data_IF_328724230046
#
_entry.id   IF_328724230046
#
_cell.length_a   1.000
_cell.length_b   1.000
_cell.length_c   1.000
_cell.angle_alpha   90.00
_cell.angle_beta   90.00
_cell.angle_gamma   90.00
#
_symmetry.space_group_name_H-M   'P 1'
#
loop_
_entity.id
_entity.type
_entity.pdbx_description
1 polymer ?
#
# COMPACT_ATOMS: atom_id res chain seq x y z
N UNK A 1 -15.46 3.60 71.83
CA UNK A 1 -15.85 5.24 71.05
C UNK A 1 -14.36 4.78 69.92
N UNK A 2 -14.40 4.69 68.64
CA UNK A 2 -13.58 5.40 67.54
C UNK A 2 -12.23 5.38 67.49
N UNK A 3 -11.69 4.86 66.61
CA UNK A 3 -11.71 5.61 64.89
C UNK A 3 -11.07 4.68 64.18
N UNK A 4 -11.51 4.13 62.75
CA UNK A 4 -11.63 4.39 61.46
C UNK A 4 -10.12 5.21 60.97
N UNK A 5 -8.85 4.18 60.66
CA UNK A 5 -8.02 4.92 60.20
C UNK A 5 -7.10 4.26 59.46
N UNK A 6 -5.97 3.73 58.31
CA UNK A 6 -6.69 4.38 56.74
C UNK A 6 -6.56 3.64 55.87
N UNK A 7 -7.44 3.52 55.05
CA UNK A 7 -7.53 2.91 53.42
C UNK A 7 -6.18 3.34 52.77
N UNK A 8 -5.16 3.30 52.78
CA UNK A 8 -4.16 3.74 51.79
C UNK A 8 -4.29 2.99 50.74
N UNK A 9 -5.28 3.48 49.73
CA UNK A 9 -5.70 3.30 48.31
C UNK A 9 -3.91 3.66 47.73
N UNK A 10 -3.43 2.04 47.28
CA UNK A 10 -2.71 2.18 46.09
C UNK A 10 -3.53 2.63 44.72
N UNK A 11 -3.16 3.61 44.64
CA UNK A 11 -3.82 3.84 43.11
C UNK A 11 -2.57 3.57 42.20
N UNK A 12 -2.76 2.58 41.74
CA UNK A 12 -1.59 1.56 40.57
C UNK A 12 -2.46 2.77 39.28
N UNK A 13 -2.05 4.05 39.05
CA UNK A 13 -1.92 4.52 37.70
C UNK A 13 -1.30 3.66 36.92
N UNK A 14 -1.92 2.68 36.35
CA UNK A 14 -1.27 1.66 34.95
C UNK A 14 -1.48 3.13 33.99
N UNK A 15 -0.47 3.75 33.19
CA UNK A 15 0.15 4.68 32.48
C UNK A 15 0.08 3.79 31.63
N UNK A 16 -0.65 3.08 30.87
CA UNK A 16 -0.73 2.98 29.53
C UNK A 16 -0.30 3.74 28.40
N UNK A 17 0.75 3.74 28.64
CA UNK A 17 1.56 4.50 27.04
C UNK A 17 0.85 3.86 26.26
N UNK A 18 -0.53 4.46 25.72
CA UNK A 18 -0.80 4.24 24.30
C UNK A 18 0.04 5.07 23.59
N UNK A 19 1.59 4.33 23.10
CA UNK A 19 2.16 5.09 22.05
C UNK A 19 0.89 5.43 20.94
N UNK A 20 0.36 6.47 20.86
CA UNK A 20 -0.34 6.54 19.78
C UNK A 20 0.69 7.07 18.73
N UNK A 21 1.26 5.89 18.16
CA UNK A 21 1.86 6.12 16.78
C UNK A 21 0.90 6.81 16.01
N UNK A 22 1.41 8.54 15.87
CA UNK A 22 1.04 9.23 15.02
C UNK A 22 0.44 8.98 13.72
N UNK A 23 -0.57 9.00 13.32
CA UNK A 23 -0.72 8.43 11.58
C UNK A 23 0.13 8.97 11.13
N UNK A 24 1.12 8.56 10.19
CA UNK A 24 2.62 8.15 9.11
C UNK A 24 2.32 10.01 8.51
N UNK A 25 2.40 10.96 8.78
CA UNK A 25 2.14 12.11 8.46
C UNK A 25 1.68 11.83 7.09
N UNK A 26 1.30 12.33 6.15
CA UNK A 26 1.13 12.13 4.42
C UNK A 26 2.16 12.69 4.23
N UNK A 27 2.99 11.69 3.76
CA UNK A 27 3.77 12.16 2.55
C UNK A 27 4.30 11.52 1.31
N UNK A 28 4.51 12.43 0.45
CA UNK A 28 4.92 11.41 -0.89
C UNK A 28 6.18 10.75 -1.28
N UNK A 29 5.97 9.97 -2.48
CA UNK A 29 7.09 9.31 -2.28
C UNK A 29 8.48 9.58 -2.47
N UNK A 30 8.58 10.89 -2.46
CA UNK A 30 9.90 11.81 -2.96
C UNK A 30 9.70 13.04 -1.91
N UNK A 31 11.04 13.51 -1.93
CA UNK A 31 11.33 14.72 -0.87
C UNK A 31 11.10 15.92 -1.29
N UNK A 32 9.66 16.37 -0.35
CA UNK A 32 9.40 18.11 -0.82
C UNK A 32 10.20 18.83 -0.72
N UNK A 33 11.46 18.68 0.35
CA UNK A 33 12.01 19.88 0.11
C UNK A 33 13.13 19.78 -1.22
N UNK A 34 13.26 18.95 -1.70
CA UNK A 34 13.40 18.56 -3.28
C UNK A 34 12.94 19.07 -4.55
N UNK A 35 11.71 19.46 -4.06
CA UNK A 35 9.83 19.37 -5.43
C UNK A 35 10.62 20.46 -6.12
N UNK A 36 10.64 20.57 -7.34
CA UNK A 36 11.31 21.87 -8.53
C UNK A 36 10.12 21.58 -9.45
N UNK A 37 9.66 21.52 -9.71
CA UNK A 37 7.87 20.74 -10.69
C UNK A 37 6.95 21.73 -9.77
N UNK A 38 6.35 21.90 -10.81
CA UNK A 38 5.05 22.77 -10.39
C UNK A 38 3.74 21.75 -9.62
N UNK A 39 3.85 20.09 -10.25
CA UNK A 39 3.88 19.30 -10.08
C UNK A 39 3.81 18.93 -8.68
N UNK A 40 5.10 18.54 -8.49
CA UNK A 40 5.91 18.47 -7.42
C UNK A 40 5.77 19.37 -5.73
N UNK A 41 5.19 20.43 -6.66
CA UNK A 41 4.81 21.54 -5.07
C UNK A 41 3.53 21.45 -4.98
N UNK A 42 2.86 21.08 -6.01
CA UNK A 42 1.06 21.18 -5.57
C UNK A 42 0.59 19.81 -4.65
N UNK A 43 1.79 18.43 -4.97
CA UNK A 43 1.35 17.58 -3.79
C UNK A 43 2.23 17.20 -2.63
N UNK A 44 3.06 18.90 -3.00
CA UNK A 44 3.54 18.34 -1.32
C UNK A 44 2.75 19.58 -0.40
N UNK A 45 2.25 20.77 -1.18
CA UNK A 45 1.60 21.58 -0.41
C UNK A 45 -0.49 21.04 -0.60
N UNK A 46 -0.52 20.18 -0.99
CA UNK A 46 -2.04 19.48 -0.17
C UNK A 46 -2.14 18.87 1.15
N UNK A 47 -3.04 20.10 1.52
CA UNK A 47 -3.21 20.07 3.16
C UNK A 47 -4.10 18.55 3.21
N UNK A 48 -4.91 18.33 2.30
CA UNK A 48 -5.85 16.89 2.93
C UNK A 48 -4.95 16.31 2.83
N UNK A 49 -3.80 15.64 2.61
CA UNK A 49 -2.96 14.34 2.37
C UNK A 49 -3.75 13.72 1.03
N UNK A 50 -4.53 13.86 0.41
CA UNK A 50 -4.97 12.78 -0.69
C UNK A 50 -4.28 12.70 -1.65
N UNK A 51 -3.38 13.62 -2.60
CA UNK A 51 -2.41 13.76 -3.60
C UNK A 51 -0.72 13.44 -3.17
N UNK A 52 -0.68 13.45 -1.86
CA UNK A 52 0.56 12.48 -0.80
C UNK A 52 -0.05 11.35 -1.04
N UNK A 53 -0.67 10.86 -0.25
CA UNK A 53 -1.24 9.45 -0.59
C UNK A 53 -0.81 8.68 -1.60
N UNK A 54 -1.81 9.56 -2.31
CA UNK A 54 -1.94 8.50 -4.19
C UNK A 54 -0.58 8.34 -4.57
N UNK A 55 0.38 9.83 -4.50
CA UNK A 55 1.77 9.07 -5.27
C UNK A 55 2.20 8.60 -4.43
N UNK A 56 2.41 8.18 -3.32
CA UNK A 56 3.23 7.46 -2.23
C UNK A 56 2.40 5.87 -2.45
N UNK A 57 1.43 5.65 -2.63
CA UNK A 57 0.76 4.48 -3.03
C UNK A 57 1.35 3.93 -3.96
N UNK A 58 0.97 4.95 -4.96
CA UNK A 58 1.48 4.80 -6.78
C UNK A 58 2.67 4.66 -6.68
N UNK A 59 3.77 4.93 -5.95
CA UNK A 59 5.38 4.61 -5.99
C UNK A 59 5.25 2.91 -5.61
N UNK A 60 4.44 3.00 -4.09
CA UNK A 60 4.42 1.45 -3.79
C UNK A 60 4.47 0.56 -4.70
N UNK A 61 3.28 0.31 -5.05
CA UNK A 61 2.64 -0.09 -6.30
C UNK A 61 3.28 -0.43 -7.37
N UNK A 62 4.12 0.78 -7.94
CA UNK A 62 5.25 0.15 -8.90
C UNK A 62 6.62 -0.02 -8.17
N UNK A 63 6.80 0.13 -7.14
CA UNK A 63 7.97 -0.92 -6.72
C UNK A 63 7.83 -2.14 -6.53
N UNK A 64 6.69 -2.53 -6.33
CA UNK A 64 5.83 -3.69 -5.87
C UNK A 64 6.20 -4.82 -7.19
N UNK A 65 5.64 -3.83 -8.59
CA UNK A 65 5.28 -5.01 -9.64
C UNK A 65 7.04 -4.45 -10.72
N UNK A 66 7.49 -3.77 -9.96
CA UNK A 66 9.15 -4.21 -10.86
C UNK A 66 9.90 -5.09 -9.87
N UNK A 67 9.70 -5.27 -8.74
CA UNK A 67 10.32 -6.50 -7.82
C UNK A 67 9.66 -7.50 -8.52
N UNK A 68 8.33 -7.92 -8.61
CA UNK A 68 7.75 -9.27 -9.06
C UNK A 68 7.80 -9.68 -10.50
N UNK A 69 7.84 -8.61 -11.05
CA UNK A 69 8.00 -8.74 -12.61
C UNK A 69 9.66 -9.51 -13.09
N UNK A 70 10.82 -8.36 -12.56
CA UNK A 70 12.08 -9.16 -11.95
C UNK A 70 12.67 -10.77 -11.88
N UNK A 71 11.91 -10.94 -10.96
CA UNK A 71 11.35 -12.85 -10.62
C UNK A 71 10.58 -13.50 -11.41
N UNK A 72 9.57 -12.45 -12.43
CA UNK A 72 8.84 -13.34 -13.19
C UNK A 72 9.42 -14.46 -14.07
N UNK A 73 7.80 -15.38 -14.40
CA UNK A 73 8.22 -16.25 -15.33
C UNK A 73 7.86 -15.81 -17.09
N UNK A 74 8.27 -14.74 -16.95
CA UNK A 74 7.47 -14.30 -17.97
C UNK A 74 8.45 -14.50 -19.48
N UNK A 75 8.63 -14.62 -20.66
CA UNK A 75 9.74 -15.18 -21.56
C UNK A 75 10.27 -13.15 -21.93
N UNK A 76 9.87 -12.74 -21.94
CA UNK A 76 9.96 -11.00 -22.42
C UNK A 76 9.89 -10.10 -21.10
N UNK A 77 9.94 -10.36 -19.91
CA UNK A 77 10.27 -9.86 -18.66
C UNK A 77 11.34 -8.34 -18.65
N UNK A 78 12.10 -8.69 -19.65
CA UNK A 78 12.86 -7.30 -19.60
C UNK A 78 12.27 -5.79 -20.55
N UNK A 79 12.01 -6.97 -21.65
CA UNK A 79 11.19 -5.95 -22.44
C UNK A 79 9.95 -5.03 -21.43
N UNK A 80 8.89 -5.77 -20.61
CA UNK A 80 7.99 -5.52 -19.97
C UNK A 80 8.12 -4.52 -19.05
N UNK A 81 9.96 -4.57 -18.27
CA UNK A 81 10.75 -3.96 -17.53
C UNK A 81 10.85 -2.93 -17.85
N UNK A 82 11.58 -2.28 -19.65
CA UNK A 82 11.96 -1.15 -20.06
C UNK A 82 10.37 -0.49 -20.44
N UNK A 83 9.04 -1.55 -21.03
CA UNK A 83 8.08 -0.67 -21.46
C UNK A 83 7.25 0.06 -19.61
N UNK A 84 7.53 -0.67 -19.14
CA UNK A 84 6.97 -0.25 -17.44
C UNK A 84 7.94 0.79 -17.17
N UNK A 85 9.04 1.19 -17.29
CA UNK A 85 9.83 2.40 -16.96
C UNK A 85 9.42 3.33 -17.60
N UNK A 86 9.28 3.13 -19.44
CA UNK A 86 8.90 4.15 -20.07
C UNK A 86 8.06 5.20 -19.99
N UNK A 87 6.62 3.94 -19.45
CA UNK A 87 5.07 4.42 -19.43
C UNK A 87 5.28 4.96 -18.06
N UNK A 88 5.93 4.90 -17.31
CA UNK A 88 5.76 5.40 -15.69
C UNK A 88 6.73 6.85 -16.26
N UNK A 89 7.96 7.00 -16.95
CA UNK A 89 8.37 8.59 -17.10
C UNK A 89 6.67 9.42 -18.17
N UNK A 90 6.53 8.85 -18.85
CA UNK A 90 5.30 9.60 -19.58
C UNK A 90 4.34 9.59 -18.79
N UNK A 91 4.11 9.36 -17.80
CA UNK A 91 2.88 9.38 -16.31
C UNK A 91 3.27 10.59 -15.77
N UNK A 92 4.66 10.76 -15.16
CA UNK A 92 5.06 11.65 -14.42
C UNK A 92 5.01 13.44 -15.64
N UNK A 93 5.92 12.59 -16.77
CA UNK A 93 5.37 14.25 -17.57
C UNK A 93 4.33 14.48 -17.79
N UNK A 94 3.24 13.76 -17.78
CA UNK A 94 2.07 14.30 -18.36
C UNK A 94 0.96 15.02 -16.90
N UNK A 95 1.80 14.11 -16.16
CA UNK A 95 0.70 15.31 -14.22
C UNK A 95 1.24 16.86 -15.04
N UNK A 96 2.29 17.06 -15.56
CA UNK A 96 1.95 19.08 -15.96
C UNK A 96 0.93 19.37 -16.83
N UNK A 97 0.44 18.41 -17.65
CA UNK A 97 -0.15 18.82 -18.73
C UNK A 97 -1.88 18.86 -18.37
N UNK A 98 -2.06 17.58 -17.18
CA UNK A 98 -3.62 17.49 -16.47
C UNK A 98 -3.86 18.85 -16.11
N UNK A 99 -5.35 18.89 -16.08
CA UNK A 99 -5.87 20.11 -14.76
C UNK A 99 -6.60 18.82 -13.24
N UNK A 100 -7.01 17.33 -13.69
CA UNK A 100 -7.20 16.61 -11.80
C UNK A 100 -5.90 15.80 -12.31
N UNK A 101 -5.29 16.32 -11.37
CA UNK A 101 -4.15 15.59 -11.27
C UNK A 101 -4.31 14.10 -10.52
N UNK A 102 -5.39 14.38 -9.14
CA UNK A 102 -5.84 13.16 -8.28
C UNK A 102 -6.65 11.73 -9.43
N UNK A 103 -7.01 12.45 -10.39
CA UNK A 103 -7.92 11.41 -11.26
C UNK A 103 -6.57 10.47 -12.01
N UNK A 104 -5.94 11.31 -12.58
CA UNK A 104 -4.79 10.77 -13.24
C UNK A 104 -4.02 9.85 -12.87
N UNK A 105 -3.89 10.06 -11.52
CA UNK A 105 -2.82 9.03 -9.96
C UNK A 105 -3.50 7.80 -9.85
N UNK A 106 -5.55 7.85 -10.26
CA UNK A 106 -6.16 7.34 -9.55
C UNK A 106 -6.23 5.94 -10.86
N UNK A 107 -6.29 6.66 -12.13
CA UNK A 107 -6.38 5.47 -13.01
C UNK A 107 -4.91 5.27 -13.15
N UNK A 108 -4.00 6.00 -13.13
CA UNK A 108 -2.70 5.18 -13.10
C UNK A 108 -2.46 3.79 -12.48
N UNK A 109 -2.31 3.89 -10.85
CA UNK A 109 -2.28 3.21 -9.63
C UNK A 109 -3.49 1.87 -10.37
N UNK A 110 -4.47 2.38 -10.58
CA UNK A 110 -5.85 0.99 -11.23
C UNK A 110 -4.94 -0.20 -12.39
N UNK A 111 -4.15 1.11 -13.31
CA UNK A 111 -3.27 0.03 -14.27
C UNK A 111 -2.46 -0.71 -13.76
N UNK A 112 -1.21 0.05 -12.93
CA UNK A 112 -0.19 -0.70 -12.57
C UNK A 112 -0.52 -1.89 -11.61
N UNK A 113 -1.69 -1.66 -10.99
CA UNK A 113 -2.55 -3.01 -9.93
C UNK A 113 -2.91 -4.12 -11.11
N UNK A 114 -4.09 -3.87 -11.66
CA UNK A 114 -3.81 -4.95 -13.56
C UNK A 114 -2.86 -5.26 -13.48
N UNK A 115 -1.65 -4.59 -13.99
CA UNK A 115 -0.27 -5.38 -14.53
C UNK A 115 0.29 -6.33 -13.37
N UNK A 116 0.20 -5.65 -11.71
CA UNK A 116 0.73 -6.26 -10.91
C UNK A 116 -0.15 -7.71 -11.12
N UNK A 117 -1.01 -8.04 -11.07
CA UNK A 117 -2.31 -9.54 -10.95
C UNK A 117 -1.66 -9.74 -11.79
N UNK A 118 -1.30 -9.44 -13.32
CA UNK A 118 -0.39 -10.55 -14.14
C UNK A 118 0.61 -10.87 -13.58
N UNK A 119 1.56 -10.26 -13.93
CA UNK A 119 2.77 -10.53 -12.85
C UNK A 119 2.49 -11.67 -11.83
N UNK A 120 1.43 -11.52 -10.46
CA UNK A 120 1.63 -12.57 -9.50
C UNK A 120 0.85 -13.65 -9.69
N UNK A 121 0.04 -13.69 -10.95
CA UNK A 121 -0.75 -14.59 -11.23
C UNK A 121 0.25 -15.56 -12.41
N UNK A 122 1.23 -14.58 -13.29
CA UNK A 122 1.96 -15.84 -14.10
C UNK A 122 3.59 -16.41 -12.90
N UNK A 123 3.22 -15.68 -11.83
CA UNK A 123 4.51 -16.12 -10.72
C UNK A 123 4.02 -17.13 -9.71
N UNK A 124 3.30 -16.90 -9.64
CA UNK A 124 2.25 -18.26 -9.14
C UNK A 124 1.38 -19.49 -9.73
N UNK A 125 1.72 -19.67 -11.34
CA UNK A 125 0.71 -19.90 -12.10
C UNK A 125 -0.25 -21.44 -11.68
N UNK A 126 1.25 -22.32 -11.22
CA UNK A 126 0.51 -23.84 -10.72
C UNK A 126 0.17 -23.48 -9.16
N UNK A 127 0.24 -22.75 -8.46
CA UNK A 127 -0.37 -22.77 -7.20
C UNK A 127 -2.00 -22.50 -7.79
N UNK A 128 -1.97 -21.36 -8.49
CA UNK A 128 -3.42 -20.83 -8.54
C UNK A 128 -4.02 -21.67 -9.62
N UNK A 129 -3.53 -22.43 -10.19
CA UNK A 129 -4.57 -23.55 -10.71
C UNK A 129 -4.44 -24.92 -10.03
N UNK A 130 -3.79 -24.79 -8.93
CA UNK A 130 -4.05 -26.08 -7.70
C UNK A 130 -5.09 -25.64 -6.79
N UNK A 131 -5.13 -24.43 -6.62
CA UNK A 131 -6.57 -23.78 -6.02
C UNK A 131 -7.38 -24.09 -6.85
N UNK A 132 -7.44 -23.27 -7.86
CA UNK A 132 -8.66 -23.65 -9.00
C UNK A 132 -9.47 -25.07 -8.73
N UNK A 133 -8.31 -26.37 -9.13
CA UNK A 133 -8.69 -27.33 -9.03
C UNK A 133 -9.04 -27.65 -7.79
N UNK A 134 -8.41 -27.23 -6.49
CA UNK A 134 -9.02 -27.54 -4.58
C UNK A 134 -10.73 -26.94 -4.78
N UNK A 135 -11.33 -28.15 -4.99
CA UNK A 135 -12.59 -28.37 -4.21
C UNK A 135 -12.98 -28.23 -2.49
N UNK A 136 -12.78 -27.29 -1.72
CA UNK A 136 -13.16 -27.14 -1.28
C UNK A 136 -14.23 -28.12 0.09
N UNK A 137 -14.17 -29.33 0.34
CA UNK A 137 -14.85 -29.92 1.62
C UNK A 137 -14.69 -28.64 2.88
N UNK A 138 -15.69 -28.05 2.47
CA UNK A 138 -16.03 -27.54 3.49
C UNK A 138 -16.70 -28.36 4.73
N UNK A 139 -17.51 -29.62 4.72
CA UNK A 139 -17.87 -30.24 5.63
C UNK A 139 -16.53 -30.82 6.63
N UNK A 140 -15.15 -30.43 6.20
CA UNK A 140 -14.11 -30.73 7.28
C UNK A 140 -13.69 -29.97 7.86
N UNK A 141 -14.63 -28.65 7.66
CA UNK A 141 -14.14 -27.55 9.01
C UNK A 141 -15.48 -26.98 9.88
N UNK A 142 -16.45 -28.06 9.75
CA UNK A 142 -17.45 -27.99 10.56
C UNK A 142 -17.31 -28.89 11.86
N UNK A 143 -16.47 -30.17 11.64
CA UNK A 143 -16.30 -30.54 13.29
C UNK A 143 -15.73 -29.90 14.17
N UNK A 144 -16.16 -28.76 15.21
CA UNK A 144 -15.80 -28.48 16.14
C UNK A 144 -16.18 -29.65 17.11
N UNK A 145 -14.70 -30.02 17.89
CA UNK A 145 -14.55 -31.27 19.05
C UNK A 145 -15.16 -30.85 20.10
N UNK A 146 -16.51 -32.29 20.17
CA UNK A 146 -17.03 -32.09 21.28
C UNK A 146 -16.29 -31.97 22.28
N UNK A 147 -17.00 -30.98 23.34
CA UNK A 147 -16.57 -30.32 24.71
C UNK A 147 -16.41 -31.46 26.18
#
# INVERSE_FOLDING_TARGET
>A
MQKFLMVLGICVTLSVGINAQSPEEAKPSFDCAKATTEVEKIICNDESGKLQNLDRYMGEVYTQLRKELKISKFPNKEQRLKDLLESQRAFIKHLNEVRFIGDAYEERIIYLLKLLGEVLDSNNKELCEYARRYKSDWSKWQKVPPS
#
